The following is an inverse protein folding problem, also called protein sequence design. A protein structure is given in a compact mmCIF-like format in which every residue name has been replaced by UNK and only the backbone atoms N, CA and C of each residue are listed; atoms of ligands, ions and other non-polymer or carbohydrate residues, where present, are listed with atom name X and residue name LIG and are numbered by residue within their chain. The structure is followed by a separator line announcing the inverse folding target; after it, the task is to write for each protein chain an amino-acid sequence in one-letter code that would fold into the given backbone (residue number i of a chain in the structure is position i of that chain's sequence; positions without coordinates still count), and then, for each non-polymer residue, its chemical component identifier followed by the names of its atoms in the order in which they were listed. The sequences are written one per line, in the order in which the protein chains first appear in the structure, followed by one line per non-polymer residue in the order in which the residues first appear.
data_IF_054750774846
#
_entry.id   IF_054750774846
#
_cell.length_a   1.000
_cell.length_b   1.000
_cell.length_c   1.000
_cell.angle_alpha   90.00
_cell.angle_beta   90.00
_cell.angle_gamma   90.00
#
_symmetry.space_group_name_H-M   'P 1'
#
loop_
_entity.id
_entity.type
_entity.pdbx_description
1 polymer ?
#
# COMPACT_ATOMS: atom_id res chain seq x y z
N UNK A 1 8.29 32.16 41.23
CA UNK A 1 9.59 31.32 40.08
C UNK A 1 9.53 29.90 39.87
N UNK A 2 9.14 29.46 41.34
CA UNK A 2 9.20 27.65 41.28
C UNK A 2 8.37 27.14 40.56
N UNK A 3 7.29 27.98 40.47
CA UNK A 3 5.81 26.83 39.72
C UNK A 3 6.14 27.23 38.41
N UNK A 4 6.11 28.13 37.55
CA UNK A 4 7.26 28.00 36.21
C UNK A 4 8.09 26.88 35.60
N UNK A 5 9.03 26.53 36.62
CA UNK A 5 10.19 26.04 36.64
C UNK A 5 9.64 24.18 35.98
N UNK A 6 8.90 24.01 37.23
CA UNK A 6 7.73 23.15 36.94
C UNK A 6 6.70 22.51 35.99
N UNK A 7 6.22 23.59 35.48
CA UNK A 7 5.66 23.36 34.54
C UNK A 7 6.05 23.03 33.29
N UNK A 8 7.49 23.83 33.09
CA UNK A 8 8.41 23.78 31.70
C UNK A 8 8.20 22.30 31.72
N UNK A 9 9.49 21.46 32.53
CA UNK A 9 10.06 20.06 33.07
C UNK A 9 8.55 19.34 32.44
N UNK A 10 7.14 19.53 33.05
CA UNK A 10 5.98 19.06 33.11
C UNK A 10 5.61 18.73 31.52
N UNK A 11 5.91 19.77 30.76
CA UNK A 11 5.74 20.10 29.34
C UNK A 11 6.56 19.53 28.37
N UNK A 12 7.67 19.34 29.01
CA UNK A 12 9.15 18.43 28.33
C UNK A 12 9.20 16.86 27.96
N UNK A 13 8.15 16.32 29.62
CA UNK A 13 7.65 15.01 29.78
C UNK A 13 6.96 14.86 29.03
N UNK A 14 5.85 15.55 28.20
CA UNK A 14 4.62 15.16 27.24
C UNK A 14 5.31 14.75 25.45
N UNK A 15 6.60 15.44 25.80
CA UNK A 15 6.84 14.84 24.16
C UNK A 15 7.21 12.97 24.16
N UNK A 16 6.19 12.70 23.84
CA UNK A 16 6.46 11.58 23.45
C UNK A 16 6.75 11.19 22.10
N UNK A 17 8.10 10.21 21.96
CA UNK A 17 8.98 10.36 21.22
C UNK A 17 7.73 9.21 19.79
N UNK A 18 7.57 9.90 18.99
CA UNK A 18 6.57 9.49 17.97
C UNK A 18 8.24 8.60 17.21
N UNK A 19 7.83 7.32 16.67
CA UNK A 19 8.26 6.25 16.49
C UNK A 19 8.23 6.60 15.22
N UNK A 20 7.97 6.85 14.24
CA UNK A 20 8.21 6.69 12.69
C UNK A 20 8.30 5.69 12.12
N UNK A 21 7.57 4.40 12.13
CA UNK A 21 7.96 3.04 11.84
C UNK A 21 7.79 3.98 10.36
N UNK A 22 8.74 3.01 9.98
CA UNK A 22 9.20 3.09 8.29
C UNK A 22 8.26 1.28 7.86
N UNK A 23 7.15 1.74 7.29
CA UNK A 23 6.23 0.79 7.00
C UNK A 23 6.17 0.35 5.49
N UNK A 24 7.32 1.30 4.78
CA UNK A 24 7.91 0.59 3.60
C UNK A 24 7.99 -0.97 2.90
N UNK A 25 7.49 -1.28 2.36
CA UNK A 25 7.70 -2.50 1.84
C UNK A 25 8.44 -2.75 0.24
N UNK A 26 9.02 -3.94 -0.14
CA UNK A 26 9.62 -4.10 -1.15
C UNK A 26 8.37 -3.92 -2.24
N UNK A 27 8.93 -3.23 -3.27
CA UNK A 27 7.47 -3.31 -4.28
C UNK A 27 8.10 -4.06 -5.67
N UNK A 28 7.44 -4.89 -5.94
CA UNK A 28 7.40 -6.30 -7.10
C UNK A 28 7.40 -5.17 -8.40
N UNK A 29 8.37 -5.32 -9.18
CA UNK A 29 8.41 -4.45 -10.30
C UNK A 29 7.24 -4.07 -11.16
N UNK A 30 6.53 -5.23 -11.37
CA UNK A 30 5.27 -5.21 -12.18
C UNK A 30 4.12 -4.44 -11.49
N UNK A 31 4.29 -4.04 -10.06
CA UNK A 31 3.05 -3.19 -9.47
C UNK A 31 4.08 -1.62 -9.40
N UNK A 32 5.36 -1.93 -9.40
CA UNK A 32 6.03 -0.22 -9.79
C UNK A 32 5.38 0.33 -11.01
N UNK A 33 5.46 -0.27 -12.39
CA UNK A 33 5.39 -0.01 -13.61
C UNK A 33 3.71 0.30 -13.65
N UNK A 34 2.58 0.17 -12.92
CA UNK A 34 1.51 0.65 -12.48
C UNK A 34 0.98 1.58 -11.48
N UNK A 35 1.83 1.36 -10.66
CA UNK A 35 2.18 2.78 -9.77
C UNK A 35 3.13 3.56 -9.03
N UNK A 36 3.87 3.75 -9.74
CA UNK A 36 5.58 4.32 -9.34
C UNK A 36 5.54 5.16 -7.99
N UNK A 37 4.36 5.17 -7.56
CA UNK A 37 5.07 5.80 -6.73
C UNK A 37 4.18 5.33 -4.83
N UNK A 38 4.25 3.28 -4.80
CA UNK A 38 4.06 3.28 -4.29
C UNK A 38 4.99 3.00 -3.47
N UNK A 39 4.35 3.10 -2.02
CA UNK A 39 5.66 2.54 -1.15
C UNK A 39 5.45 1.37 -0.05
N UNK A 40 4.35 1.23 -0.44
CA UNK A 40 3.57 -0.04 0.45
C UNK A 40 3.14 -1.11 -0.30
N UNK A 41 3.50 -2.48 0.16
CA UNK A 41 1.83 -3.29 -0.87
C UNK A 41 2.11 -4.47 0.25
N UNK A 42 0.74 -4.31 0.92
CA UNK A 42 0.36 -5.28 1.89
C UNK A 42 0.19 -6.20 1.08
N UNK A 43 -0.41 -8.19 1.97
CA UNK A 43 -0.85 -9.03 1.58
C UNK A 43 -1.82 -8.97 1.34
N UNK A 44 -2.62 -9.58 0.02
CA UNK A 44 -3.92 -10.03 -0.40
C UNK A 44 -5.20 -10.23 0.47
N UNK A 45 -6.33 -9.78 0.31
CA UNK A 45 -7.41 -9.62 1.68
C UNK A 45 -7.73 -11.37 1.41
N UNK A 46 -8.21 -11.78 2.18
CA UNK A 46 -8.19 -12.98 2.65
C UNK A 46 -9.49 -13.66 1.77
N UNK A 47 -10.39 -12.81 1.56
CA UNK A 47 -12.12 -12.65 1.06
C UNK A 47 -12.14 -12.69 -0.32
N UNK A 48 -11.03 -11.71 -1.07
CA UNK A 48 -11.27 -11.59 -2.57
C UNK A 48 -9.53 -11.60 -3.01
N UNK A 49 -9.21 -12.03 -4.07
CA UNK A 49 -7.73 -12.28 -4.30
C UNK A 49 -7.11 -10.74 -4.92
N UNK A 50 -6.79 -10.03 -4.34
CA UNK A 50 -6.77 -8.28 -4.86
C UNK A 50 -5.73 -7.76 -3.91
N UNK A 51 -5.16 -7.33 -4.00
CA UNK A 51 -3.59 -6.34 -3.22
C UNK A 51 -3.92 -4.95 -3.26
N UNK A 52 -3.96 -4.93 -2.06
CA UNK A 52 -3.96 -2.94 -1.84
C UNK A 52 -3.03 -2.28 -2.27
N UNK A 53 -2.57 -1.20 -2.72
CA UNK A 53 -1.63 -0.76 -3.35
C UNK A 53 -1.81 0.82 -2.45
N UNK A 54 -0.45 1.20 -1.77
CA UNK A 54 -0.41 2.74 -0.76
C UNK A 54 0.70 3.23 -1.20
N UNK A 55 0.44 4.44 -1.25
CA UNK A 55 1.50 5.94 -0.76
C UNK A 55 1.79 6.46 0.59
N UNK A 56 1.98 6.19 1.43
CA UNK A 56 2.07 6.24 2.87
C UNK A 56 1.01 5.61 3.85
N UNK A 57 0.05 6.21 4.10
CA UNK A 57 -1.59 6.06 4.20
C UNK A 57 -2.60 6.13 3.76
N UNK A 58 -2.18 6.82 2.50
CA UNK A 58 -3.00 6.91 1.09
C UNK A 58 -3.52 5.54 0.29
N UNK A 59 -4.42 4.98 0.41
CA UNK A 59 -4.76 3.67 -0.63
C UNK A 59 -4.70 4.48 -2.15
N UNK A 60 -3.74 4.14 -3.05
CA UNK A 60 -3.62 4.48 -4.74
C UNK A 60 -4.87 3.90 -5.44
N UNK A 61 -5.00 1.95 -4.77
CA UNK A 61 -5.95 1.39 -5.70
C UNK A 61 -5.48 -0.12 -5.36
N UNK A 62 -6.37 -1.13 -6.19
CA UNK A 62 -5.82 -2.42 -6.03
C UNK A 62 -5.02 -2.96 -7.14
N UNK A 63 -4.36 -3.96 -7.00
CA UNK A 63 -3.86 -4.79 -7.54
C UNK A 63 -4.23 -6.70 -8.00
N UNK A 64 -4.42 -7.22 -9.09
CA UNK A 64 -4.79 -8.79 -9.10
C UNK A 64 -4.11 -8.83 -10.42
N UNK A 65 -3.90 -10.20 -10.91
CA UNK A 65 -3.48 -11.45 -11.45
C UNK A 65 -5.29 -11.43 -11.88
N UNK A 66 -5.10 -11.40 -13.54
CA UNK A 66 -6.60 -12.11 -14.27
C UNK A 66 -6.76 -13.94 -13.55
N UNK A 67 -5.78 -14.96 -13.32
CA UNK A 67 -5.43 -15.84 -13.15
C UNK A 67 -5.89 -16.43 -11.66
N UNK A 68 -5.93 -14.98 -10.89
CA UNK A 68 -6.90 -14.85 -9.68
C UNK A 68 -8.46 -15.35 -9.86
N UNK A 69 -8.73 -14.93 -11.09
CA UNK A 69 -10.44 -15.16 -11.15
C UNK A 69 -10.50 -16.14 -12.01
N UNK A 70 -10.21 -16.04 -13.05
CA UNK A 70 -10.35 -17.10 -14.44
C UNK A 70 -9.40 -17.00 -15.15
N UNK A 71 -8.93 -18.42 -15.66
CA UNK A 71 -7.82 -18.46 -16.95
C UNK A 71 -8.40 -18.52 -17.91
N UNK A 72 -7.56 -17.05 -19.00
CA UNK A 72 -8.10 -16.51 -20.14
C UNK A 72 -7.16 -17.49 -21.32
N UNK A 73 -7.85 -18.20 -22.24
CA UNK A 73 -7.00 -18.90 -23.22
C UNK A 73 -6.30 -17.64 -24.39
N UNK A 74 -5.89 -17.16 -24.96
CA UNK A 74 -4.92 -16.79 -26.01
C UNK A 74 -5.21 -17.45 -27.17
N UNK A 75 -5.65 -16.72 -28.05
CA UNK A 75 -5.38 -17.08 -29.78
C UNK A 75 -4.14 -18.28 -30.09
N UNK A 76 -3.01 -18.35 -29.35
CA UNK A 76 -1.84 -19.46 -29.47
C UNK A 76 -2.95 -20.99 -28.85
N UNK A 77 -3.83 -20.80 -28.17
CA UNK A 77 -4.33 -21.70 -26.89
C UNK A 77 -3.95 -21.77 -25.69
N UNK A 78 -2.99 -20.87 -26.02
CA UNK A 78 -1.72 -21.06 -24.27
C UNK A 78 -2.54 -19.83 -23.32
N UNK A 79 -2.99 -20.36 -22.00
CA UNK A 79 -2.60 -19.49 -20.65
C UNK A 79 -2.39 -18.35 -21.21
N UNK A 80 -3.05 -16.74 -20.71
CA UNK A 80 -2.27 -15.52 -20.52
C UNK A 80 -3.25 -14.95 -19.58
N UNK A 81 -1.83 -14.60 -18.82
CA UNK A 81 -2.15 -13.85 -17.14
C UNK A 81 -1.57 -12.59 -17.63
N UNK A 82 -2.75 -11.65 -17.26
CA UNK A 82 -2.31 -9.66 -17.16
C UNK A 82 -2.93 -9.13 -15.26
N UNK A 83 -1.66 -8.57 -15.30
CA UNK A 83 -1.58 -7.79 -13.90
C UNK A 83 -2.30 -6.64 -14.43
N UNK A 84 -3.36 -6.15 -13.93
CA UNK A 84 -4.43 -5.34 -13.52
C UNK A 84 -4.07 -4.43 -12.57
N UNK A 85 -4.21 -3.27 -12.89
CA UNK A 85 -4.68 -2.09 -12.16
C UNK A 85 -5.80 -1.29 -11.49
N UNK A 86 -6.71 -1.41 -10.47
CA UNK A 86 -7.62 -1.03 -10.12
C UNK A 86 -7.64 0.43 -9.31
N UNK A 87 -7.45 1.90 -10.17
CA UNK A 87 -7.50 3.14 -9.00
C UNK A 87 -8.86 3.25 -8.64
N UNK A 88 -8.94 4.03 -7.30
CA UNK A 88 -10.08 4.57 -6.13
C UNK A 88 -10.99 5.14 -6.80
N UNK A 89 -11.05 5.52 -8.17
CA UNK A 89 -11.70 6.03 -9.07
C UNK A 89 -12.35 4.99 -10.08
N UNK A 90 -11.96 4.46 -9.88
CA UNK A 90 -12.51 3.44 -11.12
C UNK A 90 -12.22 3.01 -12.65
N UNK A 91 -10.61 3.73 -12.21
CA UNK A 91 -9.45 4.12 -13.60
C UNK A 91 -9.07 2.83 -13.62
N UNK A 92 -8.47 2.01 -14.97
CA UNK A 92 -7.51 0.89 -15.32
C UNK A 92 -6.45 0.96 -15.43
N UNK A 93 -5.52 0.13 -15.16
CA UNK A 93 -4.22 0.69 -15.62
C UNK A 93 -3.23 -0.94 -15.98
#
# INVERSE_FOLDING_TARGET
MRIAFSSIIFLLLLSTKVLAQSDATDIPEDIYKIFPNATRVVEMHTDIKVTPVYQLQQLLGYVFESSDFVDFIGFSGKPVNVVIGLGTQGNVF
#
